data_IF_942894524868
#
_entry.id   IF_942894524868
#
_cell.length_a   1.000
_cell.length_b   1.000
_cell.length_c   1.000
_cell.angle_alpha   90.00
_cell.angle_beta   90.00
_cell.angle_gamma   90.00
#
_symmetry.space_group_name_H-M   'P 1'
#
loop_
_entity.id
_entity.type
_entity.pdbx_description
1 polymer ?
2 non-polymer ?
3 non-polymer ?
4 non-polymer ?
5 non-polymer ?
6 water ?
#
# COMPACT_ATOMS: atom_id res chain seq x y z
N UNK A 4 18.77 -10.98 -3.09
CA UNK A 4 17.30 -10.97 -3.17
C UNK A 4 16.66 -10.50 -1.86
N UNK A 5 16.19 -9.25 -1.86
CA UNK A 5 15.72 -8.57 -0.63
C UNK A 5 14.26 -8.83 -0.29
N UNK A 6 13.95 -8.94 1.01
CA UNK A 6 12.55 -9.04 1.45
C UNK A 6 11.94 -7.65 1.46
N UNK A 7 10.62 -7.58 1.36
CA UNK A 7 9.94 -6.29 1.32
C UNK A 7 8.67 -6.31 2.16
N UNK A 8 8.22 -5.12 2.54
CA UNK A 8 6.87 -4.90 3.04
C UNK A 8 6.13 -4.12 1.97
N UNK A 9 5.20 -4.77 1.30
CA UNK A 9 4.33 -4.07 0.38
C UNK A 9 3.30 -3.38 1.24
N UNK A 10 2.99 -2.13 0.89
CA UNK A 10 2.15 -1.27 1.73
C UNK A 10 1.00 -0.66 0.96
N UNK A 11 -0.21 -0.97 1.39
CA UNK A 11 -1.40 -0.24 0.98
C UNK A 11 -1.24 1.19 1.52
N UNK A 12 -1.84 2.18 0.86
CA UNK A 12 -1.70 3.55 1.34
C UNK A 12 -2.90 4.02 2.19
N UNK A 13 -4.02 4.29 1.53
CA UNK A 13 -5.21 4.76 2.24
C UNK A 13 -5.74 3.70 3.18
N UNK A 14 -5.82 4.03 4.47
CA UNK A 14 -6.33 3.09 5.46
C UNK A 14 -5.21 2.34 6.15
N UNK A 15 -3.98 2.52 5.67
CA UNK A 15 -2.82 1.80 6.21
C UNK A 15 -1.66 2.75 6.56
N UNK A 16 -1.38 3.69 5.68
CA UNK A 16 -0.42 4.74 5.99
C UNK A 16 -1.17 6.03 6.38
N UNK A 17 -2.22 6.35 5.63
CA UNK A 17 -2.94 7.60 5.84
C UNK A 17 -4.42 7.33 6.08
N UNK A 18 -5.03 8.06 7.01
CA UNK A 18 -6.42 7.83 7.34
C UNK A 18 -7.20 7.97 6.04
N UNK A 19 -8.04 6.99 5.75
CA UNK A 19 -8.86 7.04 4.57
C UNK A 19 -10.04 7.96 4.79
N UNK A 20 -10.02 9.11 4.12
CA UNK A 20 -11.13 10.05 4.15
C UNK A 20 -11.97 9.97 2.89
N UNK A 21 -11.49 9.21 1.91
CA UNK A 21 -12.16 9.13 0.63
C UNK A 21 -11.48 9.98 -0.42
N UNK A 22 -10.83 9.33 -1.37
CA UNK A 22 -10.18 10.04 -2.45
C UNK A 22 -9.27 11.16 -1.93
N UNK A 23 -8.42 10.86 -0.94
CA UNK A 23 -7.46 11.84 -0.42
C UNK A 23 -6.46 12.23 -1.51
N UNK A 24 -6.30 13.53 -1.73
CA UNK A 24 -5.51 14.02 -2.85
C UNK A 24 -4.91 15.39 -2.54
N UNK A 25 -5.26 15.93 -1.36
CA UNK A 25 -4.80 17.22 -0.85
C UNK A 25 -3.93 17.01 0.39
N UNK A 26 -2.83 17.74 0.46
CA UNK A 26 -1.92 17.71 1.61
C UNK A 26 -2.61 17.95 2.97
N UNK A 27 -3.53 18.91 3.02
CA UNK A 27 -4.25 19.21 4.26
C UNK A 27 -5.14 18.06 4.71
N UNK A 28 -5.42 17.16 3.78
CA UNK A 28 -6.32 16.06 4.09
C UNK A 28 -5.55 14.76 4.34
N UNK A 29 -4.23 14.82 4.23
CA UNK A 29 -3.37 13.65 4.42
C UNK A 29 -2.90 13.59 5.88
N UNK A 30 -3.38 12.57 6.59
CA UNK A 30 -3.12 12.41 8.02
C UNK A 30 -2.45 11.06 8.28
N UNK A 31 -1.15 11.08 8.57
CA UNK A 31 -0.46 9.84 8.86
C UNK A 31 -1.14 9.19 10.05
N UNK A 32 -1.30 7.88 9.97
CA UNK A 32 -1.85 7.07 11.05
C UNK A 32 -0.81 6.99 12.18
N UNK A 33 -1.27 7.03 13.43
CA UNK A 33 -0.34 7.10 14.54
C UNK A 33 0.68 5.97 14.45
N UNK A 34 1.94 6.33 14.61
CA UNK A 34 2.97 5.35 14.84
C UNK A 34 3.44 4.64 13.60
N UNK A 35 2.83 4.92 12.45
CA UNK A 35 3.24 4.18 11.24
C UNK A 35 4.60 4.64 10.75
N UNK A 36 4.89 5.93 10.82
CA UNK A 36 6.20 6.39 10.37
C UNK A 36 7.33 5.75 11.20
N UNK A 37 7.24 5.82 12.52
CA UNK A 37 8.17 5.10 13.38
C UNK A 37 8.22 3.62 13.02
N UNK A 38 7.07 3.00 12.80
CA UNK A 38 7.06 1.57 12.46
C UNK A 38 7.73 1.35 11.11
N UNK A 39 7.53 2.25 10.18
CA UNK A 39 8.16 2.07 8.88
C UNK A 39 9.67 2.22 8.98
N UNK A 40 10.12 3.19 9.78
CA UNK A 40 11.55 3.39 9.97
C UNK A 40 12.19 2.15 10.63
N UNK A 41 11.48 1.53 11.58
CA UNK A 41 11.96 0.30 12.20
C UNK A 41 12.02 -0.86 11.21
N UNK A 42 10.93 -1.06 10.49
CA UNK A 42 10.88 -2.11 9.46
C UNK A 42 12.12 -2.07 8.58
N UNK A 43 12.44 -0.86 8.13
CA UNK A 43 13.61 -0.53 7.36
C UNK A 43 14.91 -0.94 8.06
N UNK A 44 15.03 -0.58 9.34
CA UNK A 44 16.21 -0.94 10.12
C UNK A 44 16.37 -2.46 10.23
N UNK A 45 15.24 -3.16 10.28
CA UNK A 45 15.25 -4.63 10.27
C UNK A 45 15.57 -5.16 8.88
N UNK A 46 15.88 -4.26 7.95
CA UNK A 46 16.32 -4.66 6.61
C UNK A 46 15.26 -4.99 5.57
N UNK A 47 14.04 -4.50 5.74
CA UNK A 47 13.00 -4.68 4.72
C UNK A 47 13.04 -3.53 3.74
N UNK A 48 12.90 -3.80 2.45
CA UNK A 48 12.64 -2.70 1.52
C UNK A 48 11.16 -2.36 1.71
N UNK A 49 10.78 -1.10 1.50
CA UNK A 49 9.39 -0.69 1.66
C UNK A 49 8.82 -0.16 0.35
N UNK A 50 7.67 -0.71 -0.02
CA UNK A 50 7.06 -0.49 -1.32
C UNK A 50 5.58 -0.20 -1.14
N UNK A 51 5.18 1.00 -1.51
CA UNK A 51 3.78 1.41 -1.50
C UNK A 51 3.10 0.90 -2.77
N UNK A 52 1.94 0.27 -2.61
CA UNK A 52 1.11 -0.19 -3.73
C UNK A 52 -0.38 0.19 -3.56
N UNK A 53 -0.78 1.27 -4.22
CA UNK A 53 -2.06 1.92 -3.92
C UNK A 53 -3.00 2.09 -5.14
N UNK A 54 -4.24 1.63 -5.01
CA UNK A 54 -5.26 1.96 -5.99
C UNK A 54 -5.61 3.44 -5.85
N UNK A 55 -5.66 4.14 -6.98
CA UNK A 55 -6.08 5.53 -7.01
C UNK A 55 -7.10 5.70 -8.14
N UNK A 56 -8.25 5.08 -7.97
CA UNK A 56 -9.30 5.13 -8.97
C UNK A 56 -9.89 6.52 -9.02
N UNK A 57 -9.68 7.28 -7.95
CA UNK A 57 -10.13 8.66 -7.91
C UNK A 57 -9.70 9.43 -9.14
N UNK A 58 -8.54 9.08 -9.69
CA UNK A 58 -8.04 9.74 -10.89
C UNK A 58 -8.89 9.43 -12.12
N UNK A 59 -9.29 8.18 -12.27
CA UNK A 59 -10.15 7.80 -13.39
C UNK A 59 -11.58 8.26 -13.15
N UNK A 60 -11.90 8.59 -11.89
CA UNK A 60 -13.27 9.00 -11.55
C UNK A 60 -13.46 10.47 -11.85
N UNK A 61 -12.35 11.19 -11.95
CA UNK A 61 -12.38 12.62 -12.17
C UNK A 61 -12.33 13.42 -10.88
N UNK A 62 -12.29 12.74 -9.73
CA UNK A 62 -12.21 13.43 -8.44
C UNK A 62 -10.94 14.31 -8.31
N UNK A 63 -9.84 13.88 -8.93
CA UNK A 63 -8.59 14.64 -8.90
C UNK A 63 -7.67 14.17 -10.03
N UNK A 64 -6.54 14.84 -10.23
CA UNK A 64 -5.70 14.55 -11.40
C UNK A 64 -4.46 13.74 -11.04
N UNK A 65 -3.96 13.00 -12.02
CA UNK A 65 -2.76 12.19 -11.84
C UNK A 65 -1.64 13.07 -11.34
N UNK A 66 -1.78 14.37 -11.58
CA UNK A 66 -0.73 15.33 -11.29
C UNK A 66 -0.89 15.86 -9.88
N UNK A 67 -2.12 15.86 -9.39
CA UNK A 67 -2.35 16.21 -7.99
C UNK A 67 -1.87 15.04 -7.16
N UNK A 68 -2.16 13.82 -7.63
CA UNK A 68 -1.62 12.63 -7.00
C UNK A 68 -0.10 12.68 -6.95
N UNK A 69 0.53 12.93 -8.09
CA UNK A 69 1.98 13.13 -8.13
C UNK A 69 2.46 14.16 -7.08
N UNK A 70 1.77 15.29 -7.01
CA UNK A 70 2.09 16.34 -6.03
C UNK A 70 2.01 15.85 -4.58
N UNK A 71 0.95 15.11 -4.26
CA UNK A 71 0.75 14.55 -2.93
C UNK A 71 1.82 13.50 -2.61
N UNK A 72 2.07 12.62 -3.56
CA UNK A 72 3.04 11.55 -3.41
C UNK A 72 4.47 12.08 -3.20
N UNK A 73 4.85 13.15 -3.91
CA UNK A 73 6.17 13.77 -3.70
C UNK A 73 6.29 14.32 -2.29
N UNK A 74 5.27 15.06 -1.86
CA UNK A 74 5.19 15.55 -0.50
C UNK A 74 5.31 14.39 0.50
N UNK A 75 4.55 13.33 0.28
CA UNK A 75 4.58 12.17 1.15
C UNK A 75 5.98 11.57 1.20
N UNK A 76 6.58 11.39 0.03
CA UNK A 76 7.94 10.85 -0.06
C UNK A 76 8.94 11.68 0.78
N UNK A 77 8.96 12.99 0.58
CA UNK A 77 9.80 13.90 1.36
C UNK A 77 9.54 13.87 2.87
N UNK A 78 8.26 13.86 3.26
CA UNK A 78 7.91 13.85 4.68
C UNK A 78 8.51 12.62 5.32
N UNK A 79 8.40 11.50 4.62
CA UNK A 79 9.00 10.26 5.07
C UNK A 79 10.52 10.35 5.07
N UNK A 80 11.11 10.81 3.97
CA UNK A 80 12.57 10.85 3.86
C UNK A 80 13.13 11.68 5.01
N UNK A 81 12.45 12.78 5.30
CA UNK A 81 12.89 13.69 6.34
C UNK A 81 12.77 13.07 7.72
N UNK A 82 12.12 11.91 7.80
CA UNK A 82 11.95 11.19 9.06
C UNK A 82 12.74 9.89 9.02
N UNK A 83 13.68 9.81 8.09
CA UNK A 83 14.54 8.65 7.94
C UNK A 83 13.78 7.39 7.50
N UNK A 84 12.72 7.60 6.73
CA UNK A 84 12.03 6.51 6.04
C UNK A 84 12.18 6.76 4.55
N UNK A 85 12.97 5.93 3.90
CA UNK A 85 13.26 6.09 2.49
C UNK A 85 12.56 5.00 1.70
N UNK A 86 11.49 5.35 0.99
CA UNK A 86 10.68 4.34 0.32
C UNK A 86 11.45 3.80 -0.88
N UNK A 87 11.46 2.48 -1.05
CA UNK A 87 12.18 1.86 -2.15
C UNK A 87 11.39 1.86 -3.44
N UNK A 88 10.08 1.97 -3.34
CA UNK A 88 9.25 2.06 -4.53
C UNK A 88 7.89 2.60 -4.18
N UNK A 89 7.30 3.35 -5.11
CA UNK A 89 5.93 3.80 -4.99
C UNK A 89 5.19 3.47 -6.26
N UNK A 90 4.25 2.54 -6.16
CA UNK A 90 3.48 2.08 -7.32
C UNK A 90 2.02 2.51 -7.13
N UNK A 91 1.38 2.95 -8.21
CA UNK A 91 -0.03 3.31 -8.13
C UNK A 91 -0.83 2.89 -9.36
N UNK A 92 -2.15 2.87 -9.21
CA UNK A 92 -3.03 2.53 -10.32
C UNK A 92 -4.11 3.59 -10.42
N UNK A 93 -4.10 4.34 -11.52
CA UNK A 93 -5.02 5.46 -11.72
C UNK A 93 -6.31 5.04 -12.45
N UNK A 94 -6.45 3.75 -12.74
CA UNK A 94 -7.44 3.27 -13.68
C UNK A 94 -8.77 2.85 -13.06
N UNK A 95 -9.79 2.86 -13.90
CA UNK A 95 -11.06 2.25 -13.57
C UNK A 95 -11.82 1.99 -14.87
N UNK A 96 -12.36 0.77 -15.04
CA UNK A 96 -13.07 0.36 -16.26
C UNK A 96 -14.18 1.34 -16.62
N UNK A 97 -14.76 1.98 -15.61
CA UNK A 97 -15.85 2.94 -15.79
C UNK A 97 -15.40 4.40 -15.65
N UNK A 98 -14.10 4.63 -15.77
CA UNK A 98 -13.58 5.98 -15.59
C UNK A 98 -14.27 7.00 -16.47
N UNK A 99 -14.49 8.18 -15.92
CA UNK A 99 -15.06 9.29 -16.66
C UNK A 99 -13.96 10.04 -17.41
N UNK A 100 -12.70 9.72 -17.08
CA UNK A 100 -11.54 10.35 -17.73
C UNK A 100 -10.88 9.36 -18.68
N UNK A 101 -11.07 9.58 -19.98
CA UNK A 101 -10.76 8.59 -21.00
C UNK A 101 -9.40 7.93 -20.82
N UNK A 102 -8.34 8.73 -20.73
CA UNK A 102 -6.99 8.18 -20.74
C UNK A 102 -6.71 7.19 -19.60
N UNK A 103 -7.61 7.16 -18.61
CA UNK A 103 -7.48 6.24 -17.48
C UNK A 103 -8.65 5.28 -17.43
N UNK A 104 -9.55 5.42 -18.40
CA UNK A 104 -10.71 4.55 -18.52
C UNK A 104 -10.32 3.24 -19.19
N UNK A 105 -10.27 2.17 -18.41
CA UNK A 105 -9.78 0.89 -18.90
C UNK A 105 -9.74 -0.17 -17.79
N UNK A 106 -9.72 -1.43 -18.21
CA UNK A 106 -9.39 -2.55 -17.35
C UNK A 106 -7.86 -2.60 -17.35
N UNK A 107 -7.26 -3.11 -16.28
CA UNK A 107 -5.80 -3.21 -16.22
C UNK A 107 -5.42 -4.37 -15.32
N UNK A 108 -4.13 -4.61 -15.12
CA UNK A 108 -3.74 -5.65 -14.17
C UNK A 108 -2.91 -5.08 -13.05
N UNK A 109 -2.83 -3.76 -12.99
CA UNK A 109 -2.25 -3.15 -11.80
C UNK A 109 -3.28 -2.89 -10.70
N UNK A 110 -4.56 -2.82 -11.06
CA UNK A 110 -5.63 -2.53 -10.07
C UNK A 110 -5.92 -3.74 -9.18
N UNK A 111 -5.53 -3.63 -7.91
CA UNK A 111 -5.69 -4.73 -6.95
C UNK A 111 -7.16 -5.03 -6.97
N UNK A 112 -7.56 -6.31 -6.86
CA UNK A 112 -6.80 -7.54 -6.56
C UNK A 112 -5.94 -8.14 -7.67
N UNK A 113 -5.75 -7.45 -8.79
CA UNK A 113 -4.77 -7.90 -9.77
C UNK A 113 -3.42 -7.62 -9.14
N UNK A 114 -2.46 -8.53 -9.32
CA UNK A 114 -1.17 -8.44 -8.62
C UNK A 114 -0.17 -7.57 -9.35
N UNK A 115 -0.63 -6.85 -10.38
CA UNK A 115 0.25 -6.12 -11.28
C UNK A 115 1.37 -5.35 -10.60
N UNK A 116 1.02 -4.50 -9.64
CA UNK A 116 2.00 -3.60 -9.03
C UNK A 116 3.01 -4.36 -8.17
N UNK A 117 2.58 -5.49 -7.61
CA UNK A 117 3.44 -6.34 -6.78
C UNK A 117 4.50 -7.07 -7.63
N UNK A 118 4.10 -7.53 -8.82
CA UNK A 118 5.03 -8.29 -9.65
C UNK A 118 6.04 -7.35 -10.24
N UNK A 119 5.58 -6.16 -10.56
CA UNK A 119 6.42 -5.16 -11.18
C UNK A 119 7.50 -4.79 -10.16
N UNK A 120 7.07 -4.42 -8.96
CA UNK A 120 7.99 -4.22 -7.85
C UNK A 120 8.93 -5.41 -7.66
N UNK A 121 8.40 -6.62 -7.80
CA UNK A 121 9.21 -7.83 -7.70
C UNK A 121 10.38 -7.81 -8.66
N UNK A 122 10.06 -7.51 -9.92
CA UNK A 122 11.05 -7.59 -10.97
C UNK A 122 12.06 -6.48 -10.85
N UNK A 123 11.59 -5.29 -10.47
CA UNK A 123 12.42 -4.10 -10.56
C UNK A 123 13.34 -3.91 -9.35
N UNK A 124 13.01 -4.58 -8.25
CA UNK A 124 13.77 -4.45 -7.01
C UNK A 124 14.27 -5.80 -6.55
N UNK A 125 13.96 -6.83 -7.33
CA UNK A 125 14.43 -8.20 -7.08
C UNK A 125 14.09 -8.66 -5.66
N UNK A 126 12.80 -8.79 -5.40
CA UNK A 126 12.29 -9.03 -4.06
C UNK A 126 12.04 -10.48 -3.78
N UNK A 127 12.50 -10.93 -2.62
CA UNK A 127 12.16 -12.26 -2.16
C UNK A 127 10.70 -12.23 -1.74
N UNK A 128 9.82 -12.81 -2.56
CA UNK A 128 8.38 -12.68 -2.36
C UNK A 128 7.85 -13.53 -1.21
N UNK A 129 8.41 -14.72 -1.05
CA UNK A 129 7.98 -15.59 0.04
C UNK A 129 8.47 -15.11 1.41
N UNK A 130 9.47 -14.23 1.42
CA UNK A 130 9.93 -13.64 2.66
C UNK A 130 9.38 -12.22 2.85
N UNK A 131 8.39 -11.85 2.03
CA UNK A 131 7.82 -10.50 2.04
C UNK A 131 6.45 -10.45 2.69
N UNK A 132 5.92 -9.23 2.88
CA UNK A 132 4.68 -9.01 3.61
C UNK A 132 3.78 -8.06 2.83
N UNK A 133 2.46 -8.26 2.93
CA UNK A 133 1.51 -7.30 2.40
C UNK A 133 0.65 -6.81 3.52
N UNK A 134 0.56 -5.49 3.61
CA UNK A 134 -0.24 -4.84 4.62
C UNK A 134 -1.28 -3.96 3.95
N UNK A 135 -2.55 -4.28 4.17
CA UNK A 135 -3.64 -3.45 3.70
C UNK A 135 -4.89 -3.61 4.56
N UNK A 136 -5.94 -2.89 4.21
CA UNK A 136 -7.17 -2.91 4.98
C UNK A 136 -8.34 -3.55 4.23
N UNK A 137 -8.11 -4.01 3.00
CA UNK A 137 -9.18 -4.64 2.18
C UNK A 137 -8.88 -6.06 1.68
N UNK A 138 -9.96 -6.76 1.30
CA UNK A 138 -9.87 -8.04 0.60
C UNK A 138 -8.97 -7.95 -0.64
N UNK A 139 -9.16 -6.90 -1.44
CA UNK A 139 -8.43 -6.80 -2.71
C UNK A 139 -6.92 -6.86 -2.50
N UNK A 140 -6.49 -6.38 -1.32
CA UNK A 140 -5.09 -6.39 -0.91
C UNK A 140 -4.61 -7.79 -0.60
N UNK A 141 -5.41 -8.55 0.15
CA UNK A 141 -5.07 -9.94 0.44
C UNK A 141 -5.02 -10.79 -0.85
N UNK A 142 -5.98 -10.55 -1.75
CA UNK A 142 -6.07 -11.30 -3.01
C UNK A 142 -4.88 -10.95 -3.91
N UNK A 143 -4.56 -9.66 -4.00
CA UNK A 143 -3.41 -9.22 -4.78
C UNK A 143 -2.16 -9.90 -4.26
N UNK A 144 -1.99 -9.89 -2.94
CA UNK A 144 -0.85 -10.56 -2.30
C UNK A 144 -0.79 -12.06 -2.62
N UNK A 145 -1.93 -12.72 -2.50
CA UNK A 145 -2.05 -14.15 -2.76
C UNK A 145 -1.54 -14.53 -4.14
N UNK A 146 -2.00 -13.78 -5.14
CA UNK A 146 -1.62 -14.04 -6.52
C UNK A 146 -0.12 -13.89 -6.70
N UNK A 147 0.45 -12.82 -6.14
CA UNK A 147 1.88 -12.54 -6.27
C UNK A 147 2.76 -13.42 -5.37
N UNK A 148 2.15 -14.33 -4.62
CA UNK A 148 2.90 -15.24 -3.76
C UNK A 148 3.63 -14.54 -2.60
N UNK A 149 3.09 -13.41 -2.16
CA UNK A 149 3.61 -12.75 -0.97
C UNK A 149 3.41 -13.71 0.18
N UNK A 150 4.50 -14.02 0.88
CA UNK A 150 4.46 -15.00 1.95
C UNK A 150 3.49 -14.68 3.06
N UNK A 151 3.48 -13.44 3.54
CA UNK A 151 2.67 -13.12 4.73
C UNK A 151 1.70 -11.96 4.51
N UNK A 152 0.42 -12.27 4.62
CA UNK A 152 -0.61 -11.31 4.28
C UNK A 152 -1.25 -10.71 5.53
N UNK A 153 -1.07 -9.39 5.67
CA UNK A 153 -1.45 -8.69 6.89
C UNK A 153 -2.58 -7.69 6.70
N UNK A 154 -3.70 -7.98 7.34
CA UNK A 154 -4.83 -7.08 7.37
C UNK A 154 -4.64 -6.12 8.54
N UNK A 155 -5.08 -4.87 8.39
CA UNK A 155 -5.04 -3.92 9.49
C UNK A 155 -6.43 -3.35 9.76
N UNK A 156 -6.63 -2.86 10.98
CA UNK A 156 -7.94 -2.38 11.37
C UNK A 156 -8.09 -0.86 11.32
N UNK A 157 -7.12 -0.17 10.72
CA UNK A 157 -7.07 1.29 10.76
C UNK A 157 -7.78 1.97 9.62
N UNK A 158 -8.36 1.19 8.71
CA UNK A 158 -8.97 1.77 7.53
C UNK A 158 -10.40 1.31 7.34
N UNK A 159 -10.67 0.70 6.20
CA UNK A 159 -11.98 0.15 5.95
C UNK A 159 -12.31 -0.89 7.03
N UNK A 160 -13.54 -0.84 7.57
CA UNK A 160 -13.94 -1.82 8.59
C UNK A 160 -13.79 -3.19 7.97
N UNK A 161 -13.17 -4.13 8.68
CA UNK A 161 -12.82 -5.39 8.04
C UNK A 161 -14.03 -6.32 7.78
N UNK A 162 -14.10 -6.87 6.56
CA UNK A 162 -15.11 -7.89 6.20
C UNK A 162 -14.63 -9.29 6.57
N UNK A 163 -15.55 -10.25 6.73
CA UNK A 163 -15.12 -11.60 7.12
C UNK A 163 -14.35 -12.26 5.97
N UNK A 164 -14.69 -11.84 4.76
CA UNK A 164 -13.99 -12.25 3.56
C UNK A 164 -12.56 -11.70 3.54
N UNK A 165 -12.38 -10.42 3.86
CA UNK A 165 -11.02 -9.87 3.98
C UNK A 165 -10.24 -10.68 5.01
N UNK A 166 -10.90 -10.97 6.13
CA UNK A 166 -10.27 -11.75 7.18
C UNK A 166 -10.04 -13.21 6.78
N UNK A 167 -10.97 -13.79 6.02
CA UNK A 167 -10.76 -15.16 5.54
C UNK A 167 -9.40 -15.21 4.84
N UNK A 168 -9.16 -14.22 3.98
CA UNK A 168 -8.01 -14.21 3.08
C UNK A 168 -6.67 -13.81 3.71
N UNK A 169 -6.71 -13.18 4.88
CA UNK A 169 -5.47 -12.73 5.53
C UNK A 169 -4.83 -13.82 6.39
N UNK A 170 -3.53 -13.68 6.64
CA UNK A 170 -2.79 -14.52 7.57
C UNK A 170 -2.80 -13.89 8.96
N UNK A 171 -2.49 -12.59 9.02
CA UNK A 171 -2.55 -11.85 10.28
C UNK A 171 -3.61 -10.77 10.24
N UNK A 172 -4.16 -10.45 11.40
CA UNK A 172 -4.95 -9.24 11.57
C UNK A 172 -4.34 -8.41 12.70
N UNK A 173 -3.86 -7.23 12.34
CA UNK A 173 -3.26 -6.33 13.32
C UNK A 173 -4.11 -5.09 13.49
N UNK A 174 -4.02 -4.49 14.67
CA UNK A 174 -4.73 -3.26 14.88
C UNK A 174 -4.27 -2.22 13.88
N UNK A 175 -2.99 -2.30 13.51
CA UNK A 175 -2.36 -1.23 12.78
C UNK A 175 -0.99 -1.62 12.26
N UNK A 176 -0.57 -0.95 11.18
CA UNK A 176 0.81 -1.04 10.67
C UNK A 176 1.85 -0.79 11.78
N UNK A 177 1.48 0.05 12.74
CA UNK A 177 2.36 0.38 13.86
C UNK A 177 2.74 -0.88 14.63
N UNK A 178 1.88 -1.90 14.55
CA UNK A 178 2.11 -3.14 15.29
C UNK A 178 3.01 -4.13 14.55
N UNK A 179 3.24 -3.90 13.25
CA UNK A 179 3.93 -4.90 12.42
C UNK A 179 5.36 -5.26 12.84
N UNK A 180 6.17 -4.26 13.22
CA UNK A 180 7.55 -4.59 13.62
C UNK A 180 7.61 -5.60 14.77
N UNK A 181 6.79 -5.36 15.79
CA UNK A 181 6.66 -6.26 16.92
C UNK A 181 6.24 -7.65 16.45
N UNK A 182 5.13 -7.71 15.73
CA UNK A 182 4.57 -8.98 15.28
C UNK A 182 5.62 -9.81 14.59
N UNK A 183 6.34 -9.19 13.66
CA UNK A 183 7.41 -9.87 12.93
C UNK A 183 8.52 -10.39 13.86
N UNK A 184 8.98 -9.54 14.77
CA UNK A 184 10.16 -9.81 15.60
C UNK A 184 10.03 -11.04 16.49
N UNK A 185 8.82 -11.31 16.96
CA UNK A 185 8.55 -12.51 17.70
C UNK A 185 8.24 -13.62 16.71
N UNK A 186 9.15 -13.77 15.74
CA UNK A 186 8.96 -14.64 14.58
C UNK A 186 7.67 -14.34 13.81
X LIG B 1 -6.62 0.61 1.56
X LIG C 1 -4.27 -0.02 -13.22
X LIG D 1 -13.82 4.45 -6.29
X LIG E 1 -11.77 3.76 -3.18
X LIG E 1 -12.63 2.96 -3.91
X LIG E 1 -12.20 1.83 -4.80
X LIG E 1 -12.45 4.64 -2.12
X LIG E 1 -13.24 3.98 -1.12
X LIG E 1 -5.34 2.14 -1.50
X LIG E 1 -11.52 5.73 -1.60
X LIG E 1 -12.10 6.66 -0.69
X LIG E 1 -10.46 4.87 -0.94
X LIG E 1 -9.56 5.54 -0.08
X LIG E 1 -9.80 4.10 -2.08
X LIG E 1 -10.70 3.09 -2.52
X LIG E 1 -8.50 3.56 -1.51
X LIG E 1 -8.72 2.73 -0.37
X LIG E 1 -7.48 3.05 -2.51
X LIG E 1 -6.10 3.24 -2.17
X LIG E 1 -10.97 2.16 -5.59
X LIG E 1 -11.93 0.66 -3.92
X LIG E 1 -13.30 1.50 -5.74
X LIG E 1 -6.17 1.65 -0.37
X LIG E 1 -5.08 1.01 -2.44
X LIG E 1 -4.06 2.70 -0.96
#
# INVERSE_FOLDING_TARGET
XAKSVPAIFLDRDGTINVDHGYVHEIDNFEFIDGVIDAMRELKKMGFALVVVTNQSGIARGKFTEAQFETLTEWMDWSLADRDVDLDGIYYCPHHPQGSVEEFRQVCDCRKPHPGMLLSARDYLHIDMAASYMVGDKLEDMQAAVAANVGTKVLVRTGKPITPEAENAADWVLNSLADLPQAIKKQQ
MG MG
ZN ZN
NA NA
GMB C1 O1 P1 C2 O2 P2 C3 O3 C4 O4 C5 O5 C6 O6 C7 O7 OP1 OP2 OP3 OP4 OP5 OP6
#
